data_IF_359896882700
#
_entry.id   IF_359896882700
#
_cell.length_a   1.000
_cell.length_b   1.000
_cell.length_c   1.000
_cell.angle_alpha   90.00
_cell.angle_beta   90.00
_cell.angle_gamma   90.00
#
_symmetry.space_group_name_H-M   'P 1'
#
loop_
_entity.id
_entity.type
_entity.pdbx_description
1 polymer ?
#
# COMPACT_ATOMS: atom_id res chain seq x y z
N UNK A 1 29.14 -0.76 -16.17
CA UNK A 1 29.27 0.41 -14.94
C UNK A 1 27.80 0.49 -15.42
N UNK A 2 26.51 -0.62 -14.52
CA UNK A 2 24.89 -0.40 -14.79
C UNK A 2 24.41 -1.20 -14.07
N UNK A 3 24.62 -0.90 -12.44
CA UNK A 3 23.98 -1.78 -11.33
C UNK A 3 23.52 -0.52 -10.19
N UNK A 4 23.53 0.14 -9.79
CA UNK A 4 22.89 1.42 -9.15
C UNK A 4 21.61 1.91 -9.06
N UNK A 5 20.58 2.29 -10.65
CA UNK A 5 20.04 2.71 -10.45
C UNK A 5 18.60 2.02 -9.52
N UNK A 6 18.47 0.67 -9.47
CA UNK A 6 17.61 -0.13 -9.33
C UNK A 6 17.27 -0.14 -7.89
N UNK A 7 18.54 0.54 -7.17
CA UNK A 7 18.25 0.32 -5.73
C UNK A 7 17.77 1.85 -4.98
N UNK A 8 18.50 2.86 -5.53
CA UNK A 8 17.48 4.00 -5.88
C UNK A 8 16.07 4.65 -6.29
N UNK A 9 15.74 3.81 -6.95
CA UNK A 9 14.42 3.85 -7.22
C UNK A 9 13.32 2.91 -6.51
N UNK A 10 14.47 1.87 -5.67
CA UNK A 10 13.21 1.09 -5.04
C UNK A 10 13.11 2.00 -3.26
N UNK A 11 14.33 2.91 -2.75
CA UNK A 11 14.20 3.54 -2.10
C UNK A 11 13.08 4.93 -1.73
N UNK A 12 13.26 5.34 -3.14
CA UNK A 12 12.39 6.38 -3.57
C UNK A 12 10.84 5.93 -3.72
N UNK A 13 10.73 4.56 -4.12
CA UNK A 13 9.27 3.97 -3.96
C UNK A 13 8.61 4.04 -2.50
N UNK A 14 9.94 3.20 -1.60
CA UNK A 14 9.53 2.81 -0.50
C UNK A 14 8.93 4.01 0.56
N UNK A 15 9.72 5.29 0.27
CA UNK A 15 9.91 6.75 0.86
C UNK A 15 8.56 7.31 0.34
N UNK A 16 8.01 6.68 -0.77
CA UNK A 16 6.69 7.58 -0.85
C UNK A 16 5.83 6.86 -0.53
N UNK A 17 5.20 5.72 -0.60
CA UNK A 17 4.35 5.00 0.45
C UNK A 17 4.90 5.30 1.66
N UNK A 18 5.79 5.77 2.59
CA UNK A 18 5.70 5.54 3.71
C UNK A 18 5.40 7.90 3.81
N UNK A 19 5.74 8.41 3.06
CA UNK A 19 4.89 9.48 3.33
C UNK A 19 3.23 9.59 2.71
N UNK A 20 3.30 8.63 1.73
CA UNK A 20 1.55 8.70 1.51
C UNK A 20 0.38 8.18 2.74
N UNK A 21 1.00 7.62 3.95
CA UNK A 21 0.96 6.78 5.03
C UNK A 21 0.54 8.44 6.01
N UNK A 22 1.16 9.12 6.20
CA UNK A 22 1.36 10.14 7.12
C UNK A 22 0.51 11.01 7.06
N UNK A 23 -0.50 11.52 6.33
CA UNK A 23 -2.04 11.77 5.96
C UNK A 23 -3.20 11.50 6.71
N UNK A 24 -3.06 11.34 7.87
CA UNK A 24 -4.00 11.04 8.89
C UNK A 24 -4.84 12.19 9.22
N UNK A 25 -5.97 12.81 7.66
CA UNK A 25 -6.49 13.48 8.10
C UNK A 25 -7.44 13.20 9.61
N UNK A 26 -7.21 13.98 10.69
CA UNK A 26 -8.73 13.74 11.24
C UNK A 26 -9.33 15.10 11.12
N UNK A 27 -10.29 15.27 11.55
CA UNK A 27 -11.65 16.49 11.78
C UNK A 27 -12.41 16.52 10.54
N UNK A 28 -12.91 15.91 9.53
CA UNK A 28 -13.64 16.48 8.33
C UNK A 28 -15.48 16.50 9.41
N UNK A 29 -15.38 15.76 10.49
CA UNK A 29 -16.70 16.00 11.35
C UNK A 29 -16.59 17.17 12.42
N UNK A 30 -15.53 17.66 12.55
CA UNK A 30 -15.45 18.72 13.48
C UNK A 30 -16.22 19.85 12.90
N UNK A 31 -15.28 19.91 11.61
CA UNK A 31 -15.46 21.00 10.52
C UNK A 31 -16.96 21.27 9.96
N UNK A 32 -17.34 20.44 9.79
CA UNK A 32 -19.13 20.12 9.23
C UNK A 32 -19.80 20.56 10.56
N UNK A 33 -19.62 20.22 11.92
CA UNK A 33 -20.30 20.28 13.32
C UNK A 33 -20.24 22.15 13.41
N UNK A 34 -19.21 22.94 13.10
CA UNK A 34 -19.17 23.87 13.82
C UNK A 34 -19.48 24.84 12.60
N UNK A 35 -19.59 24.23 10.89
CA UNK A 35 -20.47 25.40 10.06
C UNK A 35 -21.85 25.01 10.45
N UNK A 36 -22.24 24.12 10.71
CA UNK A 36 -23.68 24.03 11.12
C UNK A 36 -24.27 24.74 12.45
N UNK A 37 -23.55 24.91 13.18
CA UNK A 37 -23.94 25.83 14.68
C UNK A 37 -24.09 26.73 13.93
N UNK A 38 -22.85 27.89 12.79
CA UNK A 38 -22.89 29.16 12.75
C UNK A 38 -24.29 29.26 11.94
N UNK A 39 -24.17 28.47 10.95
CA UNK A 39 -25.31 28.35 9.40
C UNK A 39 -26.88 28.99 10.82
N UNK A 40 -26.72 27.86 11.28
CA UNK A 40 -28.08 27.55 12.74
C UNK A 40 -28.26 29.01 13.35
N UNK A 41 -26.92 29.65 13.73
CA UNK A 41 -26.77 31.20 14.71
C UNK A 41 -27.98 32.10 13.76
N UNK A 42 -27.01 32.03 12.47
CA UNK A 42 -28.11 32.79 11.30
C UNK A 42 -29.02 32.64 11.11
N UNK A 43 -29.66 31.97 10.82
CA UNK A 43 -31.12 31.34 11.20
C UNK A 43 -31.96 31.87 11.85
N UNK A 44 -31.53 31.41 13.29
CA UNK A 44 -32.10 32.23 14.49
C UNK A 44 -32.08 33.20 14.62
N UNK A 45 -30.98 34.47 13.77
CA UNK A 45 -31.08 35.91 13.65
C UNK A 45 -32.07 36.26 13.01
N UNK A 46 -32.07 35.64 11.75
CA UNK A 46 -33.57 36.08 10.53
C UNK A 46 -34.46 36.01 11.17
N UNK A 47 -34.94 34.85 12.00
CA UNK A 47 -35.79 34.61 12.39
C UNK A 47 -36.39 35.51 13.43
N UNK A 48 -35.67 35.86 14.43
CA UNK A 48 -35.78 36.89 15.51
C UNK A 48 -35.81 38.60 14.42
N UNK A 49 -35.31 38.74 13.70
CA UNK A 49 -35.24 39.72 12.81
C UNK A 49 -37.15 40.32 12.14
N UNK A 50 -36.90 38.82 11.84
CA UNK A 50 -38.48 38.92 11.24
C UNK A 50 -39.87 38.83 11.86
N UNK A 51 -39.18 39.10 13.30
CA UNK A 51 -40.21 39.72 14.66
C UNK A 51 -40.27 41.36 14.38
N UNK A 52 -39.21 42.04 14.05
CA UNK A 52 -38.72 42.89 14.72
C UNK A 52 -38.03 42.81 15.89
N UNK A 53 -37.27 41.69 16.55
CA UNK A 53 -36.47 41.40 17.74
C UNK A 53 -35.20 41.82 17.40
N UNK A 54 -34.91 42.68 17.68
CA UNK A 54 -32.84 43.36 17.49
C UNK A 54 -32.56 42.93 18.72
N UNK A 55 -32.99 42.65 19.74
CA UNK A 55 -32.26 42.66 20.92
C UNK A 55 -32.10 41.14 21.35
N UNK A 56 -33.45 40.29 21.44
CA UNK A 56 -32.77 39.18 22.15
C UNK A 56 -32.14 38.12 21.46
N UNK A 57 -31.56 37.13 22.65
CA UNK A 57 -30.27 36.58 22.08
C UNK A 57 -30.91 35.06 21.29
N UNK A 58 -29.92 34.55 20.35
CA UNK A 58 -30.29 33.46 19.95
C UNK A 58 -28.89 32.46 21.36
N UNK A 59 -29.36 31.24 21.81
CA UNK A 59 -28.99 30.50 22.79
C UNK A 59 -27.77 29.51 22.04
N UNK A 60 -27.01 29.48 22.45
CA UNK A 60 -25.79 28.26 22.60
C UNK A 60 -26.20 27.45 21.35
N UNK A 61 -26.49 26.97 20.05
CA UNK A 61 -26.77 25.50 19.49
C UNK A 61 -26.32 24.42 19.98
N UNK A 62 -26.68 23.65 20.48
CA UNK A 62 -26.72 22.10 21.40
C UNK A 62 -26.97 21.28 19.88
N UNK A 63 -25.45 20.46 19.88
CA UNK A 63 -25.46 18.94 18.59
C UNK A 63 -26.01 18.10 20.29
N UNK A 64 -27.14 17.64 19.62
CA UNK A 64 -27.67 16.59 20.25
C UNK A 64 -27.18 14.94 19.93
N UNK A 65 -26.67 15.12 18.48
CA UNK A 65 -26.57 13.57 18.04
C UNK A 65 -25.32 14.05 16.60
N UNK A 66 -24.70 13.46 15.68
CA UNK A 66 -23.67 13.82 14.82
C UNK A 66 -24.41 14.48 13.28
N UNK A 67 -25.89 13.85 13.32
CA UNK A 67 -26.51 14.72 12.84
C UNK A 67 -27.67 15.81 13.03
N UNK A 68 -27.81 15.66 14.46
CA UNK A 68 -28.94 16.29 15.06
C UNK A 68 -28.63 17.48 15.93
N UNK A 69 -29.23 18.38 15.50
CA UNK A 69 -28.94 20.37 16.08
C UNK A 69 -30.19 21.23 16.69
N UNK A 70 -30.10 21.35 17.69
CA UNK A 70 -30.87 22.38 18.53
C UNK A 70 -30.56 23.83 18.51
N UNK A 71 -31.80 24.65 18.36
CA UNK A 71 -31.49 26.32 18.36
C UNK A 71 -32.54 26.58 19.26
N UNK A 72 -32.24 27.14 20.16
CA UNK A 72 -33.71 27.69 21.38
C UNK A 72 -33.31 29.56 21.24
N UNK A 73 -33.85 30.15 22.01
CA UNK A 73 -33.84 31.36 22.22
C UNK A 73 -34.41 31.89 23.30
N UNK A 74 -33.66 33.25 23.44
CA UNK A 74 -33.68 33.27 25.29
C UNK A 74 -35.43 33.82 25.49
N UNK A 75 -36.16 34.40 24.60
CA UNK A 75 -37.69 34.99 24.93
C UNK A 75 -38.42 33.64 23.66
N UNK A 76 -39.75 33.65 24.36
CA UNK A 76 -41.01 33.84 23.77
C UNK A 76 -41.25 34.04 22.40
N UNK A 77 -41.73 33.30 21.01
CA UNK A 77 -41.50 34.16 20.19
C UNK A 77 -42.84 33.58 19.32
N UNK A 78 -43.24 34.38 18.30
CA UNK A 78 -44.22 33.72 17.44
C UNK A 78 -43.21 33.37 16.43
N UNK A 79 -44.15 32.50 15.61
CA UNK A 79 -43.40 31.96 14.71
C UNK A 79 -44.01 31.81 13.42
N UNK A 80 -43.07 32.45 12.39
CA UNK A 80 -44.35 32.19 10.82
C UNK A 80 -42.94 31.36 10.57
N UNK A 81 -43.57 30.22 9.92
CA UNK A 81 -43.29 28.66 9.23
C UNK A 81 -42.72 29.16 7.97
N UNK A 82 -43.03 30.54 7.15
CA UNK A 82 -42.40 30.49 5.43
C UNK A 82 -40.98 31.42 6.11
N UNK A 83 -41.14 32.32 6.89
CA UNK A 83 -39.71 32.86 7.24
C UNK A 83 -38.72 32.03 7.89
N UNK A 84 -39.20 30.93 8.53
CA UNK A 84 -38.31 29.92 9.10
C UNK A 84 -37.70 29.19 7.70
N UNK A 85 -38.80 28.12 6.77
CA UNK A 85 -38.22 27.93 5.49
C UNK A 85 -36.93 28.19 4.81
N UNK A 86 -37.20 30.02 4.27
CA UNK A 86 -36.94 30.90 3.92
C UNK A 86 -35.52 30.85 4.40
N UNK A 87 -35.03 30.97 5.86
CA UNK A 87 -34.07 31.41 6.39
C UNK A 87 -33.13 30.16 6.49
N UNK A 88 -33.60 28.90 7.12
CA UNK A 88 -32.86 27.91 6.61
C UNK A 88 -32.61 27.31 5.60
N UNK A 89 -32.95 27.87 4.30
CA UNK A 89 -32.51 27.10 2.85
C UNK A 89 -31.37 28.37 2.78
N UNK A 90 -31.84 29.74 2.93
CA UNK A 90 -30.95 30.34 2.54
C UNK A 90 -29.44 30.69 3.52
N UNK A 91 -29.68 30.24 4.61
CA UNK A 91 -28.17 30.41 5.24
C UNK A 91 -27.53 28.75 4.76
N UNK A 92 -28.35 27.34 4.83
CA UNK A 92 -27.46 26.34 4.54
C UNK A 92 -27.05 25.99 3.13
N UNK A 93 -27.54 27.26 2.43
CA UNK A 93 -27.27 27.43 1.13
C UNK A 93 -25.82 28.13 0.98
N UNK A 94 -26.00 29.19 1.95
CA UNK A 94 -24.37 30.06 1.96
C UNK A 94 -23.48 29.24 2.81
N UNK A 95 -24.01 28.41 3.33
CA UNK A 95 -22.57 27.40 4.38
C UNK A 95 -22.43 26.11 3.64
N UNK A 96 -23.12 25.83 2.25
CA UNK A 96 -22.59 25.13 1.77
C UNK A 96 -22.82 23.55 2.47
N UNK A 97 -24.56 23.54 3.08
CA UNK A 97 -24.28 22.65 3.93
C UNK A 97 -24.90 21.22 2.60
N UNK A 98 -25.64 20.08 3.49
CA UNK A 98 -26.35 19.29 2.81
C UNK A 98 -27.93 19.42 2.52
N UNK A 99 -28.02 19.14 1.00
CA UNK A 99 -29.79 19.68 0.88
C UNK A 99 -30.85 19.20 1.42
N UNK A 100 -30.16 18.04 1.94
CA UNK A 100 -31.41 16.92 2.90
C UNK A 100 -31.45 17.28 4.35
N UNK A 101 -32.28 17.66 4.63
CA UNK A 101 -32.60 17.76 6.09
C UNK A 101 -33.96 17.85 6.24
N UNK A 102 -34.41 17.68 7.57
CA UNK A 102 -35.82 17.95 8.57
C UNK A 102 -35.70 19.13 9.43
N UNK A 103 -36.70 19.75 9.38
CA UNK A 103 -36.47 20.88 10.51
C UNK A 103 -37.85 20.60 11.46
N UNK A 104 -38.05 20.59 12.91
CA UNK A 104 -38.90 20.15 13.69
C UNK A 104 -38.70 21.28 14.54
N UNK A 105 -40.10 22.25 14.88
CA UNK A 105 -40.41 23.07 15.41
C UNK A 105 -40.90 22.75 17.14
N UNK A 106 -40.34 22.20 18.33
CA UNK A 106 -41.15 21.42 19.47
C UNK A 106 -41.50 22.87 20.30
N UNK A 107 -42.58 22.86 20.77
CA UNK A 107 -43.04 23.18 22.15
C UNK A 107 -41.89 22.64 22.88
N UNK A 108 -41.53 23.53 23.84
CA UNK A 108 -40.44 23.80 25.18
C UNK A 108 -41.00 22.87 26.45
N UNK A 109 -42.35 22.60 26.53
CA UNK A 109 -43.59 22.27 27.53
C UNK A 109 -43.37 20.92 27.74
N UNK A 110 -44.08 20.31 26.16
CA UNK A 110 -44.52 19.05 26.36
C UNK A 110 -43.65 18.30 25.23
N UNK A 111 -42.79 18.98 24.37
CA UNK A 111 -41.81 18.60 23.36
C UNK A 111 -42.90 17.77 22.00
N UNK A 112 -43.64 18.23 21.93
CA UNK A 112 -44.73 18.15 20.79
C UNK A 112 -44.19 18.82 19.81
N UNK A 113 -44.44 18.39 18.57
CA UNK A 113 -44.12 18.99 17.30
C UNK A 113 -45.09 20.38 16.75
N UNK A 114 -44.83 21.48 16.78
CA UNK A 114 -45.72 22.24 16.67
C UNK A 114 -45.31 22.53 15.22
N UNK A 115 -44.59 22.89 14.96
CA UNK A 115 -44.54 22.70 13.05
C UNK A 115 -43.12 21.83 12.89
N UNK A 116 -43.08 21.23 11.20
CA UNK A 116 -42.23 20.49 10.66
C UNK A 116 -42.12 20.78 9.17
N UNK A 117 -41.14 20.31 8.59
CA UNK A 117 -40.85 20.44 7.36
C UNK A 117 -39.37 19.78 6.62
N UNK A 118 -39.97 18.76 5.44
CA UNK A 118 -38.53 18.10 4.80
C UNK A 118 -38.01 18.82 3.58
N UNK A 119 -36.94 18.89 3.53
CA UNK A 119 -36.20 19.58 2.45
C UNK A 119 -35.12 18.05 1.69
N UNK A 120 -35.44 17.73 0.28
CA UNK A 120 -35.10 17.47 -0.14
C UNK A 120 -33.97 17.96 -1.19
N UNK A 121 -32.96 17.13 -2.11
CA UNK A 121 -32.22 17.58 -3.34
C UNK A 121 -32.92 18.02 -4.56
N UNK A 122 -33.88 17.44 -4.37
CA UNK A 122 -35.25 17.62 -5.39
C UNK A 122 -36.26 18.70 -4.88
N UNK A 123 -36.56 20.15 -5.10
CA UNK A 123 -37.89 20.96 -4.65
C UNK A 123 -39.22 19.77 -4.72
N UNK A 124 -38.83 19.20 -5.75
CA UNK A 124 -40.32 18.37 -6.50
C UNK A 124 -40.63 17.80 -5.01
N UNK A 125 -39.27 16.73 -4.30
CA UNK A 125 -39.74 16.00 -2.83
C UNK A 125 -39.52 16.76 -2.04
N UNK A 126 -39.48 17.90 -1.65
CA UNK A 126 -39.79 18.42 -0.49
C UNK A 126 -41.52 19.02 0.14
N UNK A 127 -41.26 18.80 1.49
CA UNK A 127 -42.51 18.46 2.03
C UNK A 127 -42.68 19.33 2.90
N UNK A 128 -43.84 20.79 2.55
CA UNK A 128 -43.61 21.73 3.40
C UNK A 128 -45.09 22.18 3.71
N UNK A 129 -45.57 21.35 5.01
CA UNK A 129 -46.71 21.85 5.58
C UNK A 129 -47.28 22.67 6.17
N UNK A 130 -48.35 23.72 6.13
CA UNK A 130 -48.46 24.61 7.05
C UNK A 130 -48.13 25.82 6.51
N UNK A 131 -47.68 26.19 5.16
CA UNK A 131 -47.23 27.29 4.82
C UNK A 131 -48.33 28.52 5.05
N UNK A 132 -48.04 29.53 5.46
CA UNK A 132 -48.84 30.91 5.79
C UNK A 132 -49.82 30.56 7.17
N UNK A 133 -49.26 29.90 7.97
CA UNK A 133 -50.14 29.65 9.35
C UNK A 133 -49.22 30.47 10.26
N UNK A 134 -49.39 31.23 11.26
CA UNK A 134 -48.73 31.95 12.27
C UNK A 134 -49.29 31.14 13.49
N UNK A 135 -47.83 30.68 14.36
CA UNK A 135 -47.40 30.14 15.45
C UNK A 135 -47.69 30.91 16.63
N UNK A 136 -48.69 30.63 17.27
CA UNK A 136 -49.30 31.88 18.74
C UNK A 136 -47.62 32.12 19.39
N UNK A 137 -47.68 33.14 20.20
CA UNK A 137 -46.47 33.44 20.87
C UNK A 137 -46.05 32.38 21.68
N UNK A 138 -45.20 31.45 21.80
CA UNK A 138 -44.75 30.16 23.24
C UNK A 138 -43.65 30.03 22.81
N UNK A 139 -42.73 29.35 24.02
CA UNK A 139 -41.65 28.81 23.98
C UNK A 139 -41.43 27.78 22.89
N UNK A 140 -40.80 27.30 21.85
CA UNK A 140 -39.64 26.71 20.52
C UNK A 140 -38.65 26.37 20.58
N UNK A 141 -38.51 25.00 20.55
CA UNK A 141 -37.12 24.95 19.92
C UNK A 141 -37.19 24.18 18.94
N UNK A 142 -36.00 24.56 17.69
CA UNK A 142 -35.80 24.20 16.74
C UNK A 142 -34.92 23.18 16.42
N UNK A 143 -35.19 21.89 15.95
CA UNK A 143 -34.30 20.25 15.98
C UNK A 143 -33.57 20.30 14.60
N UNK A 144 -33.16 20.40 14.17
CA UNK A 144 -32.77 20.42 12.48
C UNK A 144 -32.11 19.06 12.73
N UNK A 145 -32.38 17.70 11.72
CA UNK A 145 -32.15 16.81 11.17
C UNK A 145 -31.10 16.20 9.81
N UNK A 146 -29.92 16.58 9.61
CA UNK A 146 -29.40 15.88 8.45
C UNK A 146 -29.22 14.14 8.00
N UNK A 147 -30.35 14.31 6.86
CA UNK A 147 -30.74 12.67 6.46
C UNK A 147 -29.94 12.29 6.17
N UNK A 148 -29.32 13.12 4.64
CA UNK A 148 -27.85 12.57 4.10
C UNK A 148 -27.01 13.16 4.94
N UNK A 149 -26.19 12.10 5.72
CA UNK A 149 -24.48 12.31 6.12
C UNK A 149 -24.35 12.17 4.56
N UNK A 150 -23.79 12.95 3.68
CA UNK A 150 -22.51 13.12 2.81
C UNK A 150 -21.47 13.25 3.58
N UNK A 151 -20.87 12.19 4.57
CA UNK A 151 -19.47 11.80 5.02
C UNK A 151 -19.24 12.03 3.68
N UNK A 152 -18.11 12.81 3.08
CA UNK A 152 -17.08 12.94 1.58
C UNK A 152 -16.61 11.06 2.31
N UNK A 153 -17.04 10.31 1.32
CA UNK A 153 -16.02 9.41 1.58
C UNK A 153 -14.60 9.38 1.03
N UNK A 154 -13.58 10.04 1.80
CA UNK A 154 -12.30 9.40 1.81
C UNK A 154 -12.60 8.27 1.41
N UNK A 155 -12.05 7.53 0.66
CA UNK A 155 -11.61 6.02 0.47
C UNK A 155 -11.53 5.02 0.78
N UNK A 156 -12.77 4.52 1.10
CA UNK A 156 -12.75 3.30 1.95
C UNK A 156 -11.54 2.78 2.31
N UNK A 157 -10.89 2.55 3.85
CA UNK A 157 -9.58 2.28 3.93
C UNK A 157 -9.29 0.93 3.49
N UNK A 158 -10.18 0.08 3.61
CA UNK A 158 -10.31 -1.06 3.12
C UNK A 158 -9.75 -1.43 1.81
N UNK A 159 -10.19 0.00 1.09
CA UNK A 159 -9.43 -0.15 -0.67
C UNK A 159 -8.27 -0.04 -0.40
N UNK A 160 -7.67 1.26 0.33
CA UNK A 160 -6.11 1.52 0.52
C UNK A 160 -5.29 0.34 1.12
N UNK A 161 -5.84 -0.47 1.37
CA UNK A 161 -5.18 -1.78 2.27
C UNK A 161 -4.78 -2.87 1.31
N UNK A 162 -5.93 -2.99 0.33
CA UNK A 162 -6.40 -3.89 -1.28
C UNK A 162 -5.30 -3.30 -1.80
N UNK A 163 -5.13 -2.09 -2.27
CA UNK A 163 -4.57 -1.63 -3.20
C UNK A 163 -2.53 -1.66 -3.04
N UNK A 164 -2.74 -1.48 -1.11
CA UNK A 164 -1.16 -1.77 -1.57
C UNK A 164 -0.87 -3.42 -0.92
N UNK A 165 -1.81 -4.49 -0.68
CA UNK A 165 -1.69 -5.60 -0.67
C UNK A 165 -1.17 -5.72 -2.13
N UNK A 166 -2.29 -5.46 -3.13
CA UNK A 166 -1.81 -5.96 -4.66
C UNK A 166 -0.55 -5.26 -4.75
N UNK A 167 0.17 -4.26 -4.92
CA UNK A 167 1.65 -4.02 -5.14
C UNK A 167 2.60 -4.54 -4.14
N UNK A 168 1.75 -4.89 -3.22
CA UNK A 168 3.27 -6.37 -2.37
C UNK A 168 2.81 -7.63 -2.97
N UNK A 169 2.34 -7.75 -3.52
CA UNK A 169 1.90 -8.86 -4.42
C UNK A 169 2.90 -9.25 -6.23
N UNK A 170 2.67 -8.19 -6.11
CA UNK A 170 3.16 -7.31 -7.48
C UNK A 170 4.87 -7.65 -7.50
N UNK A 171 5.08 -7.12 -6.40
CA UNK A 171 6.68 -7.06 -6.20
C UNK A 171 6.89 -8.14 -5.84
N UNK A 172 6.65 -9.44 -5.13
CA UNK A 172 6.96 -10.44 -4.70
C UNK A 172 6.68 -11.28 -5.64
N UNK A 173 5.96 -10.85 -6.98
CA UNK A 173 5.47 -11.66 -8.07
C UNK A 173 7.15 -10.93 -9.23
N UNK A 174 7.31 -9.90 -9.13
CA UNK A 174 8.30 -9.12 -9.80
C UNK A 174 9.84 -10.11 -9.45
N UNK A 175 10.02 -10.24 -8.04
CA UNK A 175 10.79 -10.68 -7.08
C UNK A 175 10.90 -12.43 -7.31
N UNK A 176 10.02 -12.83 -7.29
CA UNK A 176 10.05 -14.11 -7.13
C UNK A 176 9.69 -14.74 -8.81
N UNK A 177 9.50 -13.95 -9.86
CA UNK A 177 9.78 -13.93 -11.58
C UNK A 177 11.23 -13.23 -11.83
N UNK A 178 12.02 -12.97 -11.18
CA UNK A 178 13.50 -12.59 -10.93
C UNK A 178 13.99 -13.28 -10.67
N UNK A 179 14.03 -14.09 -9.19
CA UNK A 179 14.62 -15.02 -8.63
C UNK A 179 14.17 -16.78 -9.57
N UNK A 180 13.15 -16.70 -9.81
CA UNK A 180 13.08 -17.86 -11.17
C UNK A 180 14.06 -17.94 -12.10
N UNK A 181 13.87 -16.46 -12.93
CA UNK A 181 14.49 -16.15 -14.14
C UNK A 181 16.23 -16.33 -14.00
N UNK A 182 16.10 -16.27 -12.91
CA UNK A 182 17.83 -16.49 -12.40
C UNK A 182 18.09 -18.03 -12.16
N UNK A 183 17.25 -18.47 -11.62
CA UNK A 183 16.95 -20.31 -11.93
C UNK A 183 16.51 -21.03 -12.63
N UNK A 184 16.00 -20.29 -13.82
CA UNK A 184 15.96 -21.29 -14.95
C UNK A 184 16.46 -21.00 -16.35
N UNK A 185 18.05 -20.44 -15.98
CA UNK A 185 18.70 -21.85 -16.77
C UNK A 185 18.84 -22.92 -16.31
N UNK A 186 18.42 -24.17 -16.66
CA UNK A 186 18.88 -25.49 -16.68
C UNK A 186 18.45 -26.58 -15.38
N UNK A 187 17.60 -27.21 -16.02
CA UNK A 187 17.03 -28.60 -15.77
C UNK A 187 17.11 -29.20 -17.18
N UNK A 188 17.32 -30.36 -17.55
CA UNK A 188 19.04 -31.10 -16.75
C UNK A 188 19.47 -31.68 -18.71
N UNK A 189 20.75 -31.17 -18.54
CA UNK A 189 21.53 -31.76 -20.01
C UNK A 189 22.96 -32.09 -19.59
N UNK A 190 22.95 -33.60 -19.11
CA UNK A 190 24.54 -34.71 -18.66
C UNK A 190 25.00 -33.94 -17.80
N UNK A 191 24.63 -33.71 -15.75
CA UNK A 191 25.32 -33.62 -14.69
C UNK A 191 25.89 -35.28 -15.16
N UNK A 192 27.24 -35.02 -14.66
CA UNK A 192 27.76 -36.67 -14.49
C UNK A 192 27.80 -36.23 -13.22
N UNK A 193 27.97 -37.51 -12.20
CA UNK A 193 27.78 -37.78 -10.98
C UNK A 193 29.69 -37.95 -10.52
N UNK A 194 30.00 -36.79 -9.21
CA UNK A 194 31.48 -36.81 -9.11
C UNK A 194 31.00 -37.04 -7.34
N UNK A 195 31.54 -38.54 -6.64
CA UNK A 195 31.16 -38.40 -5.22
C UNK A 195 29.70 -37.87 -4.89
N UNK A 196 29.74 -36.71 -3.83
CA UNK A 196 28.81 -36.32 -3.72
C UNK A 196 28.43 -35.02 -4.47
N UNK A 197 28.80 -34.95 -4.98
CA UNK A 197 28.93 -33.48 -6.62
C UNK A 197 28.35 -33.79 -7.54
N UNK A 198 27.28 -32.80 -8.03
CA UNK A 198 27.38 -33.32 -9.87
C UNK A 198 27.67 -32.27 -10.43
N UNK A 199 28.34 -32.25 -11.47
CA UNK A 199 29.41 -31.81 -12.08
C UNK A 199 28.39 -31.47 -13.30
N UNK A 200 28.53 -30.32 -14.07
CA UNK A 200 28.02 -29.77 -15.26
C UNK A 200 28.60 -28.71 -16.03
N UNK A 201 29.11 -29.56 -16.72
CA UNK A 201 30.44 -28.79 -17.56
C UNK A 201 30.13 -28.01 -18.75
N UNK A 202 28.52 -27.73 -19.23
CA UNK A 202 28.02 -26.50 -19.93
C UNK A 202 28.02 -25.40 -19.32
N UNK A 203 27.49 -25.67 -17.64
CA UNK A 203 27.41 -24.70 -16.98
C UNK A 203 28.53 -24.03 -15.86
N UNK A 204 29.58 -24.70 -16.33
CA UNK A 204 30.91 -24.24 -15.64
C UNK A 204 30.73 -24.85 -14.23
N UNK A 205 29.81 -25.48 -13.61
CA UNK A 205 29.01 -25.59 -12.46
C UNK A 205 29.60 -26.68 -11.51
N UNK A 206 29.78 -26.72 -10.31
CA UNK A 206 28.94 -28.31 -9.04
C UNK A 206 28.35 -27.87 -8.01
N UNK A 207 27.44 -28.81 -8.32
CA UNK A 207 26.13 -28.73 -7.17
C UNK A 207 26.51 -29.98 -6.01
N UNK A 208 26.60 -29.69 -4.76
CA UNK A 208 26.21 -30.62 -3.81
C UNK A 208 25.15 -30.13 -2.97
N UNK A 209 24.57 -30.87 -2.21
CA UNK A 209 23.12 -30.75 -1.45
C UNK A 209 22.44 -29.02 -0.94
N UNK A 210 22.45 -28.99 -2.45
CA UNK A 210 21.91 -27.56 -3.20
C UNK A 210 22.63 -26.40 -2.81
N UNK A 211 23.85 -26.46 -2.73
CA UNK A 211 25.32 -25.72 -2.70
C UNK A 211 25.68 -25.24 -4.36
N UNK A 212 25.83 -24.11 -4.75
CA UNK A 212 26.16 -24.22 -6.30
C UNK A 212 27.32 -23.44 -6.43
N UNK A 213 28.35 -24.28 -6.30
CA UNK A 213 29.87 -23.62 -7.02
C UNK A 213 30.10 -23.71 -8.20
N UNK A 214 30.48 -22.11 -8.57
CA UNK A 214 30.94 -21.58 -9.64
C UNK A 214 32.34 -22.66 -10.14
N UNK A 215 32.55 -22.95 -11.44
CA UNK A 215 33.87 -23.38 -12.24
C UNK A 215 34.59 -22.40 -13.25
N UNK A 216 35.94 -21.83 -13.08
CA UNK A 216 36.12 -21.04 -14.23
C UNK A 216 36.16 -22.27 -15.38
N UNK A 217 36.34 -21.54 -16.58
CA UNK A 217 36.06 -22.27 -17.40
C UNK A 217 37.09 -23.43 -17.86
N UNK A 218 38.40 -22.91 -17.62
CA UNK A 218 39.61 -23.79 -17.07
C UNK A 218 39.53 -24.58 -16.13
N UNK A 219 38.70 -24.58 -15.28
CA UNK A 219 38.63 -25.31 -13.82
C UNK A 219 37.97 -26.54 -14.67
N UNK A 220 36.91 -26.26 -14.98
CA UNK A 220 35.76 -27.00 -15.54
C UNK A 220 36.86 -28.00 -16.65
N UNK A 221 37.47 -27.43 -17.60
CA UNK A 221 37.76 -28.19 -19.07
C UNK A 221 39.03 -29.21 -17.85
N UNK A 222 39.54 -28.82 -17.36
CA UNK A 222 40.88 -29.45 -16.39
C UNK A 222 39.72 -30.58 -15.53
N UNK A 223 38.68 -30.30 -14.70
CA UNK A 223 37.98 -31.46 -14.01
C UNK A 223 37.41 -32.57 -15.02
N UNK A 224 36.90 -31.92 -16.12
CA UNK A 224 36.12 -33.26 -17.08
C UNK A 224 37.15 -33.88 -18.00
N UNK A 225 38.42 -33.91 -18.05
CA UNK A 225 39.42 -34.51 -18.23
C UNK A 225 39.81 -35.28 -17.09
N UNK A 226 39.67 -35.09 -15.97
CA UNK A 226 39.69 -35.91 -15.06
C UNK A 226 38.77 -36.56 -14.78
N UNK A 227 37.31 -36.44 -14.50
CA UNK A 227 36.35 -37.17 -15.14
C UNK A 227 35.93 -38.60 -15.89
N UNK A 228 36.72 -37.49 -16.96
CA UNK A 228 36.52 -38.97 -18.00
C UNK A 228 37.80 -39.92 -18.11
N UNK A 229 38.57 -39.90 -16.99
CA UNK A 229 40.00 -40.92 -16.91
C UNK A 229 39.58 -40.80 -15.26
N UNK A 230 39.20 -41.26 -14.20
CA UNK A 230 38.89 -41.61 -13.38
C UNK A 230 40.09 -42.54 -12.45
N UNK A 231 40.71 -42.41 -11.54
CA UNK A 231 41.59 -43.30 -11.03
C UNK A 231 43.00 -43.67 -11.70
N UNK A 232 43.16 -42.87 -13.12
CA UNK A 232 43.89 -43.04 -14.51
C UNK A 232 44.93 -41.45 -13.70
N UNK A 233 46.62 -41.62 -13.87
CA UNK A 233 47.44 -40.63 -13.66
C UNK A 233 47.23 -39.81 -15.41
N UNK A 234 46.88 -38.79 -15.15
CA UNK A 234 47.52 -37.35 -16.51
C UNK A 234 48.47 -36.94 -16.60
N UNK A 235 49.24 -37.00 -17.55
CA UNK A 235 50.69 -36.11 -17.27
C UNK A 235 50.24 -34.37 -17.39
N UNK A 236 51.47 -33.84 -17.02
CA UNK A 236 51.79 -32.85 -16.63
C UNK A 236 51.39 -31.82 -18.00
N UNK A 237 52.15 -32.79 -19.05
CA UNK A 237 52.65 -32.25 -20.76
C UNK A 237 50.92 -32.39 -21.12
N UNK A 238 50.25 -33.17 -20.85
CA UNK A 238 48.92 -33.82 -21.42
C UNK A 238 47.95 -32.65 -21.03
N UNK A 239 47.93 -32.84 -19.67
CA UNK A 239 46.94 -31.24 -19.42
C UNK A 239 47.20 -29.98 -19.43
N UNK A 240 48.26 -29.51 -19.66
CA UNK A 240 48.62 -28.40 -20.14
C UNK A 240 48.19 -28.21 -21.69
N UNK A 241 48.66 -28.74 -23.07
CA UNK A 241 48.23 -29.12 -23.73
C UNK A 241 47.06 -28.78 -23.52
N UNK A 242 46.15 -29.97 -23.31
CA UNK A 242 44.74 -29.88 -23.52
C UNK A 242 43.93 -28.78 -23.45
N UNK A 243 44.43 -28.48 -22.28
CA UNK A 243 43.68 -26.68 -21.59
C UNK A 243 44.06 -25.72 -22.36
N UNK A 244 45.44 -25.38 -22.67
CA UNK A 244 46.21 -24.33 -23.03
C UNK A 244 46.85 -24.09 -24.30
N UNK A 245 47.38 -25.40 -25.24
CA UNK A 245 47.73 -24.83 -26.22
C UNK A 245 46.40 -25.58 -27.14
N UNK A 246 45.87 -25.86 -27.29
CA UNK A 246 44.61 -26.27 -28.26
C UNK A 246 43.87 -25.01 -27.88
N UNK A 247 43.74 -24.25 -27.25
CA UNK A 247 42.97 -22.76 -27.16
C UNK A 247 43.33 -21.54 -27.05
N UNK A 248 44.64 -21.51 -28.20
CA UNK A 248 45.43 -20.63 -28.40
C UNK A 248 45.85 -19.29 -27.25
N UNK A 249 45.66 -19.49 -25.99
CA UNK A 249 45.92 -18.53 -24.92
C UNK A 249 47.23 -18.42 -23.99
N UNK A 250 48.40 -17.62 -24.73
CA UNK A 250 49.40 -17.90 -23.95
C UNK A 250 49.48 -17.18 -23.18
N UNK A 251 48.77 -16.69 -21.68
CA UNK A 251 48.61 -15.81 -20.88
C UNK A 251 48.34 -16.49 -19.36
N UNK A 252 49.63 -16.76 -18.21
CA UNK A 252 49.39 -16.02 -17.20
C UNK A 252 49.14 -17.46 -15.92
N UNK A 253 48.83 -18.62 -15.49
CA UNK A 253 49.16 -18.99 -14.94
C UNK A 253 49.46 -20.39 -14.67
N UNK A 254 50.03 -20.97 -13.83
CA UNK A 254 50.11 -22.61 -14.12
C UNK A 254 49.32 -23.81 -13.54
N UNK A 255 49.44 -24.76 -13.96
CA UNK A 255 48.26 -25.68 -13.92
C UNK A 255 48.69 -26.23 -12.34
N UNK A 256 49.53 -25.94 -12.01
CA UNK A 256 49.46 -26.16 -10.00
C UNK A 256 48.41 -25.44 -9.21
N UNK A 257 47.98 -23.99 -9.83
CA UNK A 257 47.50 -23.36 -9.36
C UNK A 257 45.81 -23.87 -9.74
N UNK A 258 45.55 -23.63 -10.76
CA UNK A 258 44.29 -24.75 -10.81
C UNK A 258 43.56 -25.68 -10.22
N UNK A 259 44.77 -26.87 -10.07
CA UNK A 259 44.91 -27.76 -8.91
C UNK A 259 44.41 -27.44 -8.11
N UNK A 260 45.47 -26.66 -7.35
CA UNK A 260 45.33 -26.51 -6.10
C UNK A 260 44.01 -25.45 -5.72
N UNK A 261 43.10 -24.50 -6.50
CA UNK A 261 42.03 -24.35 -6.60
C UNK A 261 40.81 -25.54 -6.74
N UNK A 262 41.16 -26.17 -7.83
CA UNK A 262 40.17 -27.62 -7.25
C UNK A 262 40.12 -28.49 -6.39
N UNK A 263 40.71 -28.17 -5.96
CA UNK A 263 41.54 -29.23 -4.66
C UNK A 263 40.48 -28.39 -3.54
N UNK A 264 40.33 -27.39 -3.15
CA UNK A 264 39.75 -26.51 -2.35
C UNK A 264 38.23 -26.22 -2.65
N UNK A 265 37.70 -26.47 -3.79
CA UNK A 265 36.35 -26.68 -4.06
C UNK A 265 35.76 -28.49 -3.85
N UNK A 266 36.72 -29.13 -3.90
CA UNK A 266 35.84 -30.78 -3.84
C UNK A 266 36.60 -30.72 -2.33
N UNK A 267 37.52 -29.92 -1.72
CA UNK A 267 37.76 -30.59 -0.33
C UNK A 267 36.51 -31.24 0.92
N UNK A 268 34.94 -30.49 0.20
CA UNK A 268 34.30 -30.89 1.43
C UNK A 268 33.28 -32.74 1.18
N UNK A 269 34.47 -33.00 0.16
CA UNK A 269 33.75 -34.82 -0.18
C UNK A 269 35.19 -35.50 0.21
N UNK A 270 35.10 -36.28 1.02
CA UNK A 270 36.18 -37.22 1.16
C UNK A 270 37.06 -38.15 0.71
N UNK A 271 35.24 -38.08 -0.31
CA UNK A 271 35.41 -39.68 -1.30
C UNK A 271 36.30 -39.73 -2.53
N UNK A 272 36.72 -37.93 -2.63
CA UNK A 272 37.24 -37.36 -4.13
C UNK A 272 38.31 -36.71 -3.55
N UNK A 273 39.90 -37.53 -4.32
CA UNK A 273 40.89 -36.72 -3.87
C UNK A 273 41.57 -36.64 -5.22
N UNK A 274 42.57 -35.27 -5.52
CA UNK A 274 43.14 -34.87 -6.46
C UNK A 274 44.68 -34.40 -6.12
N UNK A 275 45.14 -35.89 -6.66
CA UNK A 275 46.54 -36.37 -6.18
C UNK A 275 47.61 -36.34 -6.88
N UNK A 276 48.99 -35.45 -6.20
CA UNK A 276 50.10 -35.29 -6.92
C UNK A 276 50.57 -36.89 -7.21
N UNK A 277 51.00 -36.96 -8.43
CA UNK A 277 52.10 -38.21 -8.41
C UNK A 277 53.44 -37.90 -9.03
N UNK A 278 54.38 -37.94 -8.07
CA UNK A 278 55.66 -37.43 -8.01
C UNK A 278 56.32 -37.79 -9.77
N UNK A 279 56.60 -36.88 -10.11
CA UNK A 279 58.07 -36.83 -11.73
C UNK A 279 56.39 -36.82 -12.62
N UNK A 280 55.35 -37.58 -12.55
CA UNK A 280 54.72 -37.77 -13.67
C UNK A 280 53.46 -36.69 -14.08
N UNK A 281 52.67 -36.51 -12.75
CA UNK A 281 51.41 -35.88 -13.51
C UNK A 281 50.32 -35.91 -11.91
N UNK A 282 48.88 -35.69 -12.28
CA UNK A 282 47.68 -35.72 -11.29
C UNK A 282 46.79 -37.26 -11.44
N UNK A 283 46.40 -37.15 -10.54
CA UNK A 283 45.17 -38.33 -10.84
C UNK A 283 43.88 -37.50 -9.82
N UNK A 284 42.96 -38.19 -9.99
CA UNK A 284 41.56 -37.78 -9.42
C UNK A 284 41.17 -39.49 -9.00
N UNK A 285 40.98 -39.65 -7.49
CA UNK A 285 40.86 -40.80 -6.88
C UNK A 285 39.46 -40.43 -6.22
N UNK A 286 38.36 -41.48 -7.13
CA UNK A 286 37.21 -41.45 -6.67
C UNK A 286 36.65 -43.14 -6.24
#
# INVERSE_FOLDING_TARGET
MRQNNSRHLFILIFCLILFAGSCTTETPTNEFSERVKVALRAVGNDVLLSQNDTVSLVLPVLQLESNVFELSFEKPLAFDPGNLNAAVANSFSKASLPKDYRVAVLNCTDGEVAYSFEMRSTIENSLVPCGGRLLPEACYTIEVTFTSQQVDASGNPAIFYILVFLVIIFLAFVFYSRYHAFRQGDTPHNGTLLGSFTFYPEQNKLVKEAEEISLSRKECELLALFIAKPNEVIKREELTKKVWEDNGVIVGRSLDTYISKLRKKLQDDPSIKLTNVHGVGYKLEV
#
